data_IF_033430129309
#
_entry.id   IF_033430129309
#
_cell.length_a   1.000
_cell.length_b   1.000
_cell.length_c   1.000
_cell.angle_alpha   90.00
_cell.angle_beta   90.00
_cell.angle_gamma   90.00
#
_symmetry.space_group_name_H-M   'P 1'
#
loop_
_entity.id
_entity.type
_entity.pdbx_description
1 polymer ?
#
# COMPACT_ATOMS: atom_id res chain seq x y z
N UNK A 1 -14.78 -25.19 16.19
CA UNK A 1 -14.72 -23.79 15.71
C UNK A 1 -13.80 -22.79 16.48
N UNK A 2 -13.08 -23.76 17.25
CA UNK A 2 -12.21 -22.44 18.48
C UNK A 2 -10.82 -22.90 18.04
N UNK A 3 -10.01 -23.29 17.00
CA UNK A 3 -8.26 -23.31 16.59
C UNK A 3 -8.16 -21.95 15.79
N UNK A 4 -9.04 -22.10 14.79
CA UNK A 4 -8.70 -20.91 13.72
C UNK A 4 -9.19 -19.40 14.06
N UNK A 5 -10.24 -19.19 15.13
CA UNK A 5 -9.83 -17.53 15.92
C UNK A 5 -8.88 -17.53 16.57
N UNK A 6 -8.16 -18.54 17.43
CA UNK A 6 -6.69 -18.50 17.89
C UNK A 6 -5.78 -17.55 16.86
N UNK A 7 -5.59 -18.47 15.55
CA UNK A 7 -4.99 -18.22 14.51
C UNK A 7 -5.05 -16.87 14.15
N UNK A 8 -6.37 -16.70 13.69
CA UNK A 8 -6.74 -15.42 12.98
C UNK A 8 -6.33 -14.43 14.25
N UNK A 9 -6.95 -13.80 15.21
CA UNK A 9 -6.73 -12.86 15.84
C UNK A 9 -4.78 -13.04 16.28
N UNK A 10 -4.15 -14.26 16.06
CA UNK A 10 -2.82 -13.79 16.50
C UNK A 10 -1.87 -13.53 15.11
N UNK A 11 -2.76 -13.32 13.84
CA UNK A 11 -2.27 -12.89 12.64
C UNK A 11 -2.78 -11.38 12.26
N UNK A 12 -3.94 -11.14 13.05
CA UNK A 12 -4.18 -9.92 13.42
C UNK A 12 -3.26 -8.94 14.20
N UNK A 13 -3.02 -9.54 15.06
CA UNK A 13 -1.71 -8.83 15.98
C UNK A 13 -0.46 -8.70 15.33
N UNK A 14 -0.10 -9.68 14.73
CA UNK A 14 1.17 -9.89 14.47
C UNK A 14 1.23 -8.63 13.11
N UNK A 15 -0.02 -8.85 12.51
CA UNK A 15 -0.09 -7.45 10.85
C UNK A 15 0.19 -6.28 11.94
N UNK A 16 -0.40 -5.72 12.95
CA UNK A 16 -0.11 -4.40 13.31
C UNK A 16 0.78 -4.14 14.08
N UNK A 17 1.00 -5.52 14.79
CA UNK A 17 2.73 -5.43 15.02
C UNK A 17 3.68 -4.61 13.95
N UNK A 18 3.63 -5.57 12.78
CA UNK A 18 4.40 -5.13 11.68
C UNK A 18 4.20 -3.58 11.26
N UNK A 19 3.20 -3.16 11.20
CA UNK A 19 2.75 -2.09 10.83
C UNK A 19 3.32 -1.12 11.66
N UNK A 20 2.86 -0.89 13.25
CA UNK A 20 3.73 -0.31 14.30
C UNK A 20 4.98 -0.27 14.18
N UNK A 21 5.87 -1.71 14.42
CA UNK A 21 6.98 -1.29 14.64
C UNK A 21 8.03 -0.50 13.57
N UNK A 22 7.61 -0.34 12.39
CA UNK A 22 8.77 1.09 11.75
C UNK A 22 8.51 2.17 12.09
N UNK A 23 7.01 2.49 12.75
CA UNK A 23 6.63 3.96 12.97
C UNK A 23 7.44 4.19 14.04
N UNK A 24 7.75 3.59 15.22
CA UNK A 24 8.74 3.61 16.53
C UNK A 24 10.30 3.47 16.51
N UNK A 25 10.36 2.48 15.44
CA UNK A 25 11.83 2.61 15.56
C UNK A 25 12.45 3.27 13.89
N UNK A 26 11.84 4.02 13.31
CA UNK A 26 12.19 4.89 12.11
C UNK A 26 11.62 5.96 11.90
N UNK A 27 12.38 6.87 12.91
CA UNK A 27 11.11 8.46 13.52
C UNK A 27 11.42 9.07 12.00
N UNK A 28 12.50 9.63 11.00
CA UNK A 28 12.68 10.39 10.30
C UNK A 28 12.75 9.68 9.05
N UNK A 29 11.78 9.04 8.90
CA UNK A 29 11.57 8.13 7.50
C UNK A 29 10.70 9.07 7.02
N UNK A 30 11.08 9.60 5.70
CA UNK A 30 10.22 10.57 4.89
C UNK A 30 9.62 9.67 4.31
N UNK A 31 8.45 9.91 3.94
CA UNK A 31 7.43 9.10 3.46
C UNK A 31 7.78 9.04 1.72
N UNK A 32 8.52 9.02 0.87
CA UNK A 32 8.97 8.58 -0.56
C UNK A 32 8.57 7.89 -1.11
N UNK A 33 8.18 7.89 -2.50
CA UNK A 33 7.92 6.93 -3.49
C UNK A 33 8.56 5.68 -3.71
N UNK A 34 8.01 4.60 -4.45
CA UNK A 34 8.76 3.73 -4.49
C UNK A 34 9.96 4.14 -5.34
N UNK A 35 9.92 5.26 -6.55
CA UNK A 35 10.36 5.80 -7.72
C UNK A 35 11.62 6.63 -7.03
N UNK A 36 11.34 7.30 -6.15
CA UNK A 36 12.18 7.68 -5.48
C UNK A 36 13.35 6.87 -5.03
N UNK A 37 13.22 6.18 -4.20
CA UNK A 37 14.02 4.70 -3.35
C UNK A 37 14.76 4.48 -4.62
N UNK A 38 14.43 3.59 -5.81
CA UNK A 38 15.19 3.43 -7.00
C UNK A 38 16.33 4.73 -7.68
N UNK A 39 15.49 5.50 -7.86
CA UNK A 39 16.16 6.73 -8.45
C UNK A 39 17.70 7.13 -7.37
N UNK A 40 17.44 6.74 -6.41
CA UNK A 40 18.44 7.22 -4.78
C UNK A 40 19.79 5.98 -5.60
N UNK A 41 19.14 4.47 -5.10
CA UNK A 41 19.89 3.65 -5.69
C UNK A 41 20.73 3.64 -7.25
N UNK A 42 19.99 4.08 -8.06
CA UNK A 42 20.18 4.36 -9.27
C UNK A 42 22.03 5.29 -9.46
N UNK A 43 21.35 6.50 -8.74
CA UNK A 43 22.24 7.20 -8.46
C UNK A 43 23.60 7.36 -7.83
N UNK A 44 23.12 6.30 -6.75
CA UNK A 44 24.53 5.72 -6.04
C UNK A 44 25.53 4.97 -6.44
N UNK A 45 24.34 4.15 -7.71
CA UNK A 45 25.46 2.80 -8.32
C UNK A 45 26.25 3.47 -9.79
N UNK A 46 25.40 4.31 -10.54
CA UNK A 46 25.96 4.94 -11.65
C UNK A 46 26.95 6.24 -11.20
N UNK A 47 26.95 7.29 -10.62
CA UNK A 47 28.10 7.90 -9.75
C UNK A 47 27.41 9.20 -10.81
N UNK A 48 26.36 9.04 -11.35
CA UNK A 48 25.12 10.13 -12.03
C UNK A 48 24.39 10.62 -11.69
N UNK A 49 23.54 11.99 -11.93
CA UNK A 49 22.03 11.92 -11.67
C UNK A 49 21.53 11.51 -12.19
N UNK A 50 20.58 10.45 -11.78
CA UNK A 50 19.26 9.32 -12.66
C UNK A 50 17.98 10.46 -13.62
N UNK A 51 18.19 10.27 -14.86
CA UNK A 51 17.32 11.36 -15.45
C UNK A 51 16.05 10.42 -15.70
N UNK A 52 14.55 10.64 -15.43
CA UNK A 52 14.00 9.91 -15.36
C UNK A 52 13.44 9.30 -16.87
N UNK A 53 13.67 8.29 -17.11
CA UNK A 53 12.90 7.63 -18.97
C UNK A 53 11.65 7.52 -19.06
N UNK A 54 10.66 7.88 -18.12
CA UNK A 54 9.28 8.33 -18.31
C UNK A 54 8.73 9.50 -17.18
N UNK A 55 8.26 10.44 -17.19
CA UNK A 55 8.15 11.66 -16.51
C UNK A 55 6.19 11.02 -16.25
N UNK A 56 5.17 11.28 -14.91
CA UNK A 56 3.70 10.66 -15.04
C UNK A 56 3.01 11.87 -15.58
N UNK A 57 1.84 12.02 -16.14
CA UNK A 57 1.14 12.86 -16.98
C UNK A 57 0.80 13.42 -16.27
N UNK A 58 -0.05 13.30 -15.02
CA UNK A 58 -0.13 14.59 -14.03
C UNK A 58 0.86 15.21 -13.56
N UNK A 59 2.57 15.26 -13.65
CA UNK A 59 3.44 16.00 -13.71
C UNK A 59 3.49 16.98 -14.67
N UNK A 60 3.36 16.28 -16.03
CA UNK A 60 3.84 16.94 -17.07
C UNK A 60 2.64 17.97 -17.00
N UNK A 61 1.23 17.71 -16.90
CA UNK A 61 0.20 18.87 -16.85
C UNK A 61 -0.19 19.55 -15.75
N UNK A 62 0.81 19.63 -14.49
CA UNK A 62 1.07 20.39 -13.49
C UNK A 62 2.38 21.29 -13.70
N UNK A 63 2.90 21.02 -14.21
CA UNK A 63 4.22 21.32 -14.81
C UNK A 63 5.20 21.45 -13.41
N UNK A 64 5.59 20.13 -12.98
CA UNK A 64 6.49 20.18 -12.07
C UNK A 64 5.82 18.64 -10.75
N UNK A 65 6.90 18.72 -9.71
CA UNK A 65 6.25 17.26 -9.25
C UNK A 65 4.84 17.38 -8.34
N UNK A 66 3.98 16.39 -8.19
CA UNK A 66 3.05 16.56 -6.72
C UNK A 66 3.54 16.85 -5.82
N UNK A 67 2.76 17.77 -4.86
CA UNK A 67 3.17 17.84 -3.22
C UNK A 67 2.99 16.81 -2.68
N UNK A 68 3.82 16.29 -2.23
CA UNK A 68 3.56 14.51 -1.43
C UNK A 68 2.34 14.74 -0.44
N UNK A 69 1.85 15.49 0.08
CA UNK A 69 0.26 15.65 1.02
C UNK A 69 -0.64 15.44 -0.42
N UNK A 70 -0.43 15.59 -1.50
CA UNK A 70 -1.17 15.48 -2.44
C UNK A 70 -1.16 13.61 -3.03
N UNK A 71 -0.04 13.58 -3.15
CA UNK A 71 0.63 11.93 -3.82
C UNK A 71 0.11 11.10 -2.55
N UNK A 72 0.33 11.30 -1.22
CA UNK A 72 -0.27 10.33 -0.22
C UNK A 72 -1.77 10.42 -0.08
N UNK A 73 -2.72 11.74 -0.47
CA UNK A 73 -3.74 11.21 -0.52
C UNK A 73 -4.41 10.42 -1.50
N UNK A 74 -4.10 10.63 -2.79
CA UNK A 74 -4.39 10.29 -4.33
C UNK A 74 -3.95 8.32 -3.53
N UNK A 75 -3.13 8.02 -2.92
CA UNK A 75 -2.61 6.85 -2.47
C UNK A 75 -3.74 6.13 -1.42
N UNK A 76 -4.08 6.77 -0.76
CA UNK A 76 -5.11 6.67 0.26
C UNK A 76 -6.39 6.04 -0.62
N UNK A 77 -6.73 7.07 -1.34
CA UNK A 77 -8.31 7.27 -1.90
C UNK A 77 -8.17 5.77 -2.90
N UNK A 78 -7.17 5.63 -3.66
CA UNK A 78 -6.76 4.43 -4.57
C UNK A 78 -6.71 3.31 -3.53
N UNK A 79 -6.20 3.23 -2.20
CA UNK A 79 -6.22 1.76 -1.23
C UNK A 79 -7.92 1.77 -0.91
N UNK A 80 -8.17 2.53 -0.38
CA UNK A 80 -10.06 3.02 -0.03
C UNK A 80 -10.47 2.21 -0.92
N UNK A 81 -10.46 2.42 -2.42
CA UNK A 81 -11.23 1.45 -3.36
C UNK A 81 -10.97 0.10 -3.85
N UNK A 82 -9.76 0.03 -3.82
CA UNK A 82 -9.00 -1.41 -3.17
C UNK A 82 -9.49 -1.87 -2.52
N UNK A 83 -9.50 -1.87 -1.38
CA UNK A 83 -10.16 -2.48 0.06
C UNK A 83 -10.95 -2.81 -0.12
N UNK A 84 -12.05 -1.60 -0.72
CA UNK A 84 -13.62 -1.84 -0.34
C UNK A 84 -14.07 -2.94 -1.28
N UNK A 85 -13.45 -3.36 -2.66
CA UNK A 85 -13.34 -4.32 -3.56
C UNK A 85 -13.10 -5.48 -2.96
N UNK A 86 -11.97 -5.72 -2.56
CA UNK A 86 -11.52 -7.07 -2.24
C UNK A 86 -12.01 -7.40 -1.21
N UNK A 87 -12.82 -6.29 -0.19
CA UNK A 87 -13.72 -6.91 0.94
C UNK A 87 -14.95 -7.30 0.93
N UNK A 88 -15.30 -6.91 -0.45
CA UNK A 88 -17.00 -7.35 -0.90
C UNK A 88 -16.86 -8.63 -1.87
N UNK A 89 -16.07 -8.63 -2.42
CA UNK A 89 -15.41 -10.24 -3.41
C UNK A 89 -15.24 -10.91 -1.97
N UNK A 90 -14.31 -10.62 -0.94
CA UNK A 90 -14.33 -11.85 -0.10
C UNK A 90 -15.30 -12.29 0.72
N UNK A 91 -16.59 -11.37 1.02
CA UNK A 91 -17.87 -11.40 1.71
C UNK A 91 -18.72 -12.11 0.62
N UNK A 92 -18.59 -11.87 -0.57
CA UNK A 92 -19.58 -12.49 -1.56
C UNK A 92 -19.03 -13.77 -1.63
N UNK A 93 -17.33 -14.73 -1.68
CA UNK A 93 -17.22 -15.84 -1.33
C UNK A 93 -17.55 -16.46 -0.27
N UNK A 94 -17.35 -15.82 1.03
CA UNK A 94 -18.03 -16.76 2.45
C UNK A 94 -19.27 -16.48 2.33
N UNK A 95 -20.15 -15.51 1.77
CA UNK A 95 -21.69 -16.30 1.58
C UNK A 95 -22.19 -17.05 0.70
N UNK A 96 -21.54 -17.21 -0.18
CA UNK A 96 -21.47 -18.69 -1.52
C UNK A 96 -21.87 -19.71 -0.57
N UNK A 97 -21.03 -19.98 0.45
CA UNK A 97 -21.31 -21.09 1.06
C UNK A 97 -22.95 -21.66 2.10
N UNK A 98 -23.79 -20.21 2.68
CA UNK A 98 -24.57 -20.28 2.91
C UNK A 98 -25.74 -20.54 2.11
N UNK A 99 -25.75 -20.18 0.99
CA UNK A 99 -26.51 -20.31 -0.30
C UNK A 99 -26.68 -21.61 -0.77
N UNK A 100 -25.77 -22.40 -1.06
CA UNK A 100 -25.62 -23.98 -1.30
C UNK A 100 -26.17 -25.12 -0.47
N UNK A 101 -26.34 -24.41 0.78
CA UNK A 101 -27.21 -25.54 2.16
C UNK A 101 -28.72 -25.16 2.32
N UNK A 102 -29.38 -23.90 1.11
CA UNK A 102 -31.18 -23.71 0.99
C UNK A 102 -31.83 -24.19 -0.08
N UNK A 103 -30.58 -25.19 -1.02
CA UNK A 103 -31.22 -25.77 -1.76
C UNK A 103 -30.88 -27.35 -1.33
#
# INVERSE_FOLDING_TARGET
>A
MNGNKKTVISLIVLIIFLAIAPLLFIKDAEFSGSDDAASNAVTEITGTEYEPWFEPVAETLIGGELPGEVESLLFCVQTGIGVGVFAFLMGRLVERKKWNHVK
#
